data_IF_277251785307
#
_entry.id   IF_277251785307
#
_cell.length_a   1.000
_cell.length_b   1.000
_cell.length_c   1.000
_cell.angle_alpha   90.00
_cell.angle_beta   90.00
_cell.angle_gamma   90.00
#
_symmetry.space_group_name_H-M   'P 1'
#
loop_
_entity.id
_entity.type
_entity.pdbx_description
1 polymer ?
#
# COMPACT_ATOMS: atom_id res chain seq x y z
N UNK A 1 6.01 -15.44 -5.06
CA UNK A 1 4.82 -14.77 -5.24
C UNK A 1 3.38 -15.69 -4.66
N UNK A 2 2.68 -15.13 -4.04
CA UNK A 2 1.46 -16.05 -3.42
C UNK A 2 0.53 -16.64 -4.04
N UNK A 3 -0.03 -16.10 -5.07
CA UNK A 3 -1.09 -16.60 -6.27
C UNK A 3 -0.43 -17.88 -7.35
N UNK A 4 0.83 -17.85 -7.40
CA UNK A 4 1.50 -19.28 -8.03
C UNK A 4 1.69 -20.32 -7.19
N UNK A 5 1.68 -20.42 -5.58
CA UNK A 5 1.36 -20.84 -4.47
C UNK A 5 0.40 -21.51 -3.67
N UNK A 6 -0.81 -20.46 -4.38
CA UNK A 6 -2.35 -20.29 -3.67
C UNK A 6 -2.55 -21.51 -4.87
N UNK A 7 -2.63 -20.77 -6.09
CA UNK A 7 -3.50 -21.14 -7.55
C UNK A 7 -2.51 -22.32 -8.05
N UNK A 8 -1.50 -21.88 -8.54
CA UNK A 8 0.03 -22.98 -9.18
C UNK A 8 -0.15 -22.15 -10.59
N UNK A 9 1.02 -22.01 -11.22
CA UNK A 9 1.04 -21.99 -12.56
C UNK A 9 1.72 -22.83 -13.82
N UNK A 10 1.06 -23.00 -14.73
CA UNK A 10 0.92 -23.81 -16.08
C UNK A 10 0.85 -24.98 -15.24
N UNK A 11 -0.20 -25.43 -14.43
CA UNK A 11 -0.62 -27.13 -14.06
C UNK A 11 0.33 -27.53 -12.98
N UNK A 12 1.74 -26.76 -12.24
CA UNK A 12 2.32 -27.12 -11.54
C UNK A 12 2.21 -26.21 -10.60
N UNK A 13 1.75 -26.83 -9.09
CA UNK A 13 1.52 -26.12 -7.77
C UNK A 13 2.70 -26.39 -6.65
N UNK A 14 3.38 -25.43 -6.14
CA UNK A 14 4.07 -25.81 -5.28
C UNK A 14 3.01 -26.23 -3.87
N UNK A 15 3.88 -26.96 -3.39
CA UNK A 15 3.16 -27.74 -2.38
C UNK A 15 3.74 -27.87 -0.94
N UNK A 16 3.24 -26.46 -0.09
CA UNK A 16 3.92 -26.12 0.87
C UNK A 16 4.60 -27.58 2.01
N UNK A 17 3.89 -29.07 2.15
CA UNK A 17 4.02 -29.68 2.93
C UNK A 17 5.57 -30.39 2.53
N UNK A 18 5.90 -30.33 1.97
CA UNK A 18 7.12 -30.93 1.33
C UNK A 18 8.41 -30.21 2.04
N UNK A 19 8.32 -28.58 2.54
CA UNK A 19 9.11 -28.20 3.11
C UNK A 19 8.42 -28.23 4.91
N UNK A 20 10.52 -28.55 5.34
CA UNK A 20 10.38 -28.95 7.22
C UNK A 20 10.12 -27.41 7.89
N UNK A 21 10.09 -26.14 6.83
CA UNK A 21 10.21 -24.53 7.24
C UNK A 21 9.42 -23.67 6.20
N UNK A 22 8.96 -23.26 6.63
CA UNK A 22 8.75 -21.87 5.62
C UNK A 22 7.78 -20.65 6.08
N UNK A 23 8.41 -19.27 5.62
CA UNK A 23 8.44 -18.06 6.11
C UNK A 23 7.37 -17.36 4.71
N UNK A 24 6.54 -16.68 5.32
CA UNK A 24 5.80 -15.66 4.45
C UNK A 24 6.19 -14.25 4.78
N UNK A 25 7.06 -13.62 3.42
CA UNK A 25 7.45 -12.27 3.25
C UNK A 25 6.44 -11.17 3.20
N UNK A 26 6.14 -10.55 3.65
CA UNK A 26 4.74 -9.44 3.27
C UNK A 26 3.60 -9.91 3.24
N UNK A 27 3.45 -10.54 4.81
CA UNK A 27 2.30 -11.24 4.94
C UNK A 27 1.35 -10.75 5.07
N UNK A 28 0.98 -9.36 5.15
CA UNK A 28 -0.12 -9.03 5.09
C UNK A 28 -0.93 -8.75 4.65
N UNK A 29 -1.37 -10.03 3.53
CA UNK A 29 -2.36 -10.38 2.65
C UNK A 29 -3.18 -11.24 3.96
N UNK A 30 -2.99 -12.37 4.70
CA UNK A 30 -3.22 -13.01 5.88
C UNK A 30 -4.31 -11.95 6.75
N UNK A 31 -4.43 -10.85 7.04
CA UNK A 31 -5.06 -9.77 7.96
C UNK A 31 -6.67 -10.02 7.70
N UNK A 32 -7.02 -10.21 6.28
CA UNK A 32 -8.47 -10.83 6.11
C UNK A 32 -9.08 -12.23 6.12
N UNK A 33 -9.44 -12.00 7.19
CA UNK A 33 -10.20 -13.05 7.54
C UNK A 33 -11.15 -14.29 5.91
N UNK A 34 -12.06 -13.60 5.65
CA UNK A 34 -12.55 -13.37 4.36
C UNK A 34 -11.62 -13.31 3.05
N UNK A 35 -10.52 -12.99 3.11
CA UNK A 35 -9.42 -13.43 1.95
C UNK A 35 -9.67 -14.59 1.27
N UNK A 36 -9.94 -14.95 0.30
CA UNK A 36 -9.37 -16.18 -0.56
C UNK A 36 -7.99 -17.05 0.04
N UNK A 37 -7.23 -15.92 -0.25
CA UNK A 37 -5.56 -16.30 0.24
C UNK A 37 -5.85 -16.47 1.35
N UNK A 38 -6.23 -16.11 2.76
CA UNK A 38 -5.94 -16.76 4.02
C UNK A 38 -6.51 -17.61 4.35
N UNK A 39 -8.05 -18.22 3.36
CA UNK A 39 -8.71 -19.18 3.40
C UNK A 39 -8.26 -20.63 2.94
N UNK A 40 -7.04 -20.63 1.77
CA UNK A 40 -6.58 -21.39 1.12
C UNK A 40 -5.66 -21.28 1.99
N UNK A 41 -4.71 -20.66 2.20
CA UNK A 41 -3.53 -20.67 3.10
C UNK A 41 -3.24 -21.75 4.35
N UNK A 42 -5.00 -21.60 4.94
CA UNK A 42 -4.48 -22.14 6.00
C UNK A 42 -4.51 -23.83 6.25
N UNK A 43 -5.15 -24.98 5.10
CA UNK A 43 -5.41 -25.90 5.24
C UNK A 43 -3.97 -25.99 4.37
N UNK A 44 -3.69 -25.22 3.51
CA UNK A 44 -2.65 -25.49 2.46
C UNK A 44 -1.48 -25.69 3.52
N UNK A 45 -0.93 -24.88 4.44
CA UNK A 45 0.33 -24.86 5.47
C UNK A 45 0.22 -25.86 6.78
N UNK A 46 -1.20 -26.37 6.76
CA UNK A 46 -1.61 -26.61 8.20
C UNK A 46 -0.64 -28.10 8.36
N UNK A 47 0.44 -28.57 7.44
CA UNK A 47 1.19 -30.07 7.70
C UNK A 47 2.52 -29.49 7.69
N UNK A 48 3.36 -28.22 7.88
CA UNK A 48 4.30 -27.42 7.65
C UNK A 48 4.24 -27.65 9.15
N UNK A 49 5.48 -28.08 10.07
CA UNK A 49 5.95 -28.25 10.81
C UNK A 49 6.06 -26.84 11.58
N UNK A 50 7.25 -25.91 11.07
CA UNK A 50 7.75 -24.36 11.56
C UNK A 50 7.34 -23.34 10.44
N UNK A 51 6.26 -22.57 11.25
CA UNK A 51 5.71 -21.37 9.86
C UNK A 51 6.33 -20.03 10.55
N UNK A 52 7.11 -19.18 9.90
CA UNK A 52 6.89 -17.53 9.64
C UNK A 52 6.22 -16.68 9.28
N UNK A 53 6.44 -15.66 9.57
CA UNK A 53 5.38 -14.61 8.87
C UNK A 53 6.11 -13.36 9.40
N UNK A 54 6.70 -12.74 8.35
CA UNK A 54 7.12 -11.16 8.25
C UNK A 54 6.05 -10.20 7.48
N UNK A 55 6.04 -9.08 8.09
CA UNK A 55 5.47 -7.98 7.86
C UNK A 55 5.76 -6.35 8.87
N UNK A 56 5.90 -5.47 7.94
CA UNK A 56 6.07 -4.12 8.07
C UNK A 56 4.64 -3.31 8.73
N UNK A 57 3.81 -3.83 8.26
CA UNK A 57 2.20 -3.50 8.75
C UNK A 57 1.19 -4.56 9.36
N UNK A 58 1.66 -5.29 10.27
CA UNK A 58 1.08 -6.47 10.68
C UNK A 58 -0.69 -6.05 11.42
N UNK A 59 -1.10 -4.82 11.83
CA UNK A 59 -2.37 -4.63 11.90
C UNK A 59 -2.82 -3.19 12.37
N UNK A 60 -2.60 -2.63 10.71
CA UNK A 60 -2.90 -1.33 10.56
C UNK A 60 -4.09 -0.74 10.67
N UNK A 61 -5.21 -1.59 11.20
CA UNK A 61 -7.01 -0.82 10.77
C UNK A 61 -7.11 -1.24 12.44
N UNK A 62 -6.81 -2.40 12.47
CA UNK A 62 -7.59 -3.36 13.65
C UNK A 62 -6.42 -4.40 14.48
N UNK A 63 -6.68 -4.48 15.88
CA UNK A 63 -5.70 -5.43 16.40
C UNK A 63 -6.48 -6.67 16.52
N UNK A 64 -7.97 -7.14 16.30
CA UNK A 64 -8.22 -8.33 15.47
C UNK A 64 -7.29 -9.00 14.52
N UNK A 65 -6.24 -7.93 13.25
CA UNK A 65 -5.64 -8.81 12.02
C UNK A 65 -4.87 -9.28 12.92
N UNK A 66 -3.95 -9.14 14.18
CA UNK A 66 -3.24 -10.05 14.99
C UNK A 66 -3.51 -11.50 14.81
N UNK A 67 -4.79 -11.74 15.21
CA UNK A 67 -5.61 -13.45 15.48
C UNK A 67 -5.49 -14.09 13.96
N UNK A 68 -5.26 -13.71 12.79
CA UNK A 68 -5.16 -14.30 11.79
C UNK A 68 -3.42 -14.77 11.49
N UNK A 69 -2.72 -14.26 11.62
CA UNK A 69 -1.06 -14.61 11.77
C UNK A 69 -1.35 -15.74 12.97
N UNK A 70 -2.05 -15.49 14.42
CA UNK A 70 -2.15 -16.34 15.21
C UNK A 70 -2.49 -17.79 14.52
N UNK A 71 -3.71 -17.55 14.12
CA UNK A 71 -4.76 -18.86 13.16
C UNK A 71 -3.52 -19.75 12.12
N UNK A 72 -2.91 -19.14 11.72
CA UNK A 72 -2.27 -19.21 10.49
C UNK A 72 -0.65 -20.16 10.88
N UNK A 73 -0.44 -19.73 11.61
CA UNK A 73 0.97 -19.80 12.74
C UNK A 73 0.35 -21.33 13.56
N UNK A 74 -0.56 -21.69 13.72
CA UNK A 74 -1.25 -22.83 14.76
C UNK A 74 -1.26 -22.67 16.15
N UNK A 75 -0.87 -21.22 16.35
CA UNK A 75 -0.95 -21.02 17.96
C UNK A 75 -2.40 -21.01 18.71
N UNK A 76 -3.02 -20.86 17.82
CA UNK A 76 -4.60 -20.16 18.49
C UNK A 76 -5.66 -20.26 17.41
N UNK A 77 -6.82 -21.46 17.78
CA UNK A 77 -7.83 -20.55 16.47
C UNK A 77 -8.35 -19.29 16.40
N UNK A 78 -8.38 -19.02 15.25
CA UNK A 78 -9.22 -17.30 14.96
C UNK A 78 -10.17 -17.53 15.63
N UNK A 79 -11.19 -18.37 15.68
CA UNK A 79 -12.58 -18.44 16.20
C UNK A 79 -12.24 -18.03 17.94
N UNK A 80 -11.21 -18.92 18.40
CA UNK A 80 -11.24 -19.47 19.90
C UNK A 80 -10.72 -18.01 20.11
N UNK A 81 -10.13 -17.00 19.70
CA UNK A 81 -9.18 -16.33 19.98
C UNK A 81 -9.74 -14.97 20.10
N UNK A 82 -10.55 -14.23 18.72
CA UNK A 82 -12.15 -13.34 18.65
C UNK A 82 -12.89 -13.65 19.60
N UNK A 83 -13.43 -15.09 20.60
CA UNK A 83 -14.46 -15.14 21.56
C UNK A 83 -13.73 -14.34 22.79
N UNK A 84 -12.06 -14.89 22.51
CA UNK A 84 -11.24 -14.69 24.38
C UNK A 84 -11.00 -13.31 24.32
N UNK A 85 -10.86 -12.91 23.54
CA UNK A 85 -10.31 -10.91 23.56
C UNK A 85 -11.23 -9.95 22.67
N UNK A 86 -12.03 -10.17 22.06
CA UNK A 86 -12.91 -9.12 21.47
C UNK A 86 -14.56 -9.08 21.48
N UNK A 87 -15.31 -8.15 21.58
CA UNK A 87 -16.23 -8.14 21.69
C UNK A 87 -16.89 -7.49 20.58
N UNK A 88 -18.21 -8.27 19.93
CA UNK A 88 -18.64 -7.72 18.97
C UNK A 88 -19.57 -6.86 18.92
N UNK A 89 -19.44 -5.49 17.92
CA UNK A 89 -20.38 -4.58 17.93
C UNK A 89 -21.72 -5.01 17.76
N UNK A 90 -23.05 -4.82 18.20
CA UNK A 90 -24.03 -5.16 18.29
C UNK A 90 -24.52 -4.24 16.42
N UNK A 91 -23.74 -2.77 16.46
CA UNK A 91 -24.36 -2.28 15.43
C UNK A 91 -23.70 -2.18 13.99
N UNK A 92 -22.80 -2.72 14.15
CA UNK A 92 -22.13 -3.00 12.90
C UNK A 92 -21.46 -4.40 12.46
N UNK A 93 -21.52 -5.09 11.44
CA UNK A 93 -21.70 -6.75 11.26
C UNK A 93 -20.31 -6.39 11.41
N UNK A 94 -19.38 -7.32 11.09
CA UNK A 94 -17.63 -7.61 11.17
C UNK A 94 -17.28 -6.67 12.20
N UNK A 95 -17.40 -5.26 12.79
CA UNK A 95 -17.11 -4.75 13.79
C UNK A 95 -16.48 -5.42 15.10
N UNK A 96 -15.28 -5.97 15.91
CA UNK A 96 -15.21 -6.71 16.36
C UNK A 96 -13.48 -4.98 17.13
N UNK A 97 -14.00 -5.15 18.48
CA UNK A 97 -13.27 -4.72 19.72
C UNK A 97 -12.71 -5.33 20.47
N UNK A 98 -11.12 -5.02 20.87
CA UNK A 98 -10.89 -5.50 22.06
C UNK A 98 -11.38 -5.36 23.35
N UNK A 99 -11.93 -6.34 24.42
CA UNK A 99 -12.19 -5.80 25.39
C UNK A 99 -11.34 -5.03 26.18
N UNK A 100 -12.04 -4.35 26.69
CA UNK A 100 -10.84 -2.92 27.37
C UNK A 100 -10.09 -4.06 28.82
N UNK A 101 -10.73 -5.00 29.67
CA UNK A 101 -10.37 -5.70 30.73
C UNK A 101 -9.21 -6.89 30.08
N UNK A 102 -9.14 -7.19 28.82
CA UNK A 102 -8.58 -8.37 28.25
C UNK A 102 -7.58 -7.73 27.50
N UNK A 103 -6.93 -6.50 27.71
CA UNK A 103 -5.91 -5.77 26.65
C UNK A 103 -4.52 -6.34 27.29
N UNK A 104 -4.46 -6.53 28.89
CA UNK A 104 -3.27 -7.08 29.03
C UNK A 104 -3.19 -8.43 28.79
N UNK A 105 -3.68 -9.25 28.74
CA UNK A 105 -4.01 -10.27 28.83
C UNK A 105 -3.89 -10.26 27.01
N UNK A 106 -4.25 -10.06 26.25
CA UNK A 106 -4.18 -10.06 25.12
C UNK A 106 -2.78 -9.78 24.43
N UNK A 107 -1.96 -8.67 24.81
CA UNK A 107 -0.40 -8.26 24.71
C UNK A 107 0.51 -9.51 25.12
N UNK A 108 0.34 -9.93 26.28
CA UNK A 108 0.83 -10.95 26.73
C UNK A 108 0.90 -12.25 25.86
N UNK A 109 -0.60 -12.83 25.37
CA UNK A 109 -0.82 -13.63 24.51
C UNK A 109 0.23 -13.25 23.21
N UNK A 110 0.10 -12.54 22.95
CA UNK A 110 0.80 -12.03 21.48
C UNK A 110 1.92 -12.04 21.61
N UNK A 111 2.91 -11.42 23.22
CA UNK A 111 4.38 -11.52 22.86
C UNK A 111 4.92 -12.91 23.39
N UNK A 112 4.29 -14.06 23.49
CA UNK A 112 4.34 -15.37 23.67
C UNK A 112 4.77 -16.11 21.90
N UNK A 113 4.53 -15.43 21.05
CA UNK A 113 4.32 -16.21 19.33
C UNK A 113 5.13 -14.80 18.39
N UNK A 114 4.56 -13.86 18.84
CA UNK A 114 5.61 -12.30 17.71
C UNK A 114 6.21 -11.65 18.69
N UNK A 115 7.04 -10.82 18.14
CA UNK A 115 8.27 -9.94 17.88
C UNK A 115 7.76 -8.83 17.17
N UNK A 116 7.77 -7.49 17.76
CA UNK A 116 7.66 -5.83 17.40
C UNK A 116 8.93 -5.44 17.12
N UNK A 117 9.45 -5.01 15.83
CA UNK A 117 11.01 -4.56 16.24
C UNK A 117 10.98 -3.36 15.20
N UNK A 118 11.08 -2.31 15.25
CA UNK A 118 11.09 -0.93 14.77
C UNK A 118 12.28 -0.77 14.17
N UNK A 119 13.49 -0.71 14.84
CA UNK A 119 15.15 -0.83 14.76
C UNK A 119 16.06 -1.64 15.68
N UNK A 120 17.43 -1.98 15.60
CA UNK A 120 18.21 -2.98 16.17
C UNK A 120 17.92 -2.43 17.66
N UNK A 121 18.26 -1.22 18.67
CA UNK A 121 17.94 -1.03 19.78
C UNK A 121 17.40 -2.00 20.66
N UNK A 122 15.77 -2.49 19.88
CA UNK A 122 15.09 -3.00 19.94
C UNK A 122 15.62 -4.61 20.87
N UNK A 123 16.67 -4.97 20.19
CA UNK A 123 17.17 -5.65 20.37
C UNK A 123 18.73 -5.92 21.35
N UNK A 124 19.04 -4.61 21.43
CA UNK A 124 19.61 -3.86 22.23
C UNK A 124 21.04 -3.43 21.12
N UNK A 125 20.94 -3.88 20.09
CA UNK A 125 22.37 -3.39 19.06
C UNK A 125 22.49 -1.79 19.04
N UNK A 126 22.85 -1.54 18.72
CA UNK A 126 23.04 0.04 17.75
C UNK A 126 22.58 0.22 16.77
N UNK A 127 21.62 1.81 16.64
CA UNK A 127 21.17 1.77 15.43
C UNK A 127 22.08 2.46 14.13
N UNK A 128 23.29 2.14 14.59
CA UNK A 128 24.32 2.91 13.23
C UNK A 128 23.45 2.09 11.99
N UNK A 129 23.35 2.90 10.78
CA UNK A 129 22.95 2.61 9.72
C UNK A 129 21.63 2.34 9.23
N UNK A 130 20.90 2.36 10.47
CA UNK A 130 19.04 1.98 10.69
C UNK A 130 18.32 3.70 10.75
N UNK A 131 19.59 4.87 10.72
CA UNK A 131 18.83 6.15 11.09
C UNK A 131 18.64 6.53 9.61
N UNK A 132 17.37 6.57 9.37
CA UNK A 132 16.48 7.08 8.32
C UNK A 132 16.83 8.55 8.53
N UNK A 133 16.69 9.68 7.09
CA UNK A 133 16.48 10.70 7.04
C UNK A 133 15.26 11.55 7.59
N UNK A 134 15.33 12.58 7.82
CA UNK A 134 13.89 13.09 8.43
C UNK A 134 13.28 13.00 6.89
N UNK A 135 11.91 12.62 7.23
CA UNK A 135 10.69 13.04 5.69
C UNK A 135 10.09 14.37 6.22
N UNK A 136 10.27 15.13 4.90
CA UNK A 136 10.00 16.86 4.61
C UNK A 136 8.53 16.08 3.87
N UNK A 137 7.65 16.59 4.19
CA UNK A 137 6.36 16.91 3.86
C UNK A 137 6.41 18.53 3.29
N UNK A 138 5.92 18.34 2.10
CA UNK A 138 5.52 19.72 1.86
C UNK A 138 4.12 19.49 0.49
N UNK A 139 3.31 20.74 1.45
CA UNK A 139 1.86 20.53 1.09
C UNK A 139 1.52 22.11 -0.16
N UNK A 140 1.37 21.45 -1.14
CA UNK A 140 1.37 22.79 -2.26
C UNK A 140 -0.18 22.62 -2.34
N UNK A 141 -0.80 23.44 -2.18
CA UNK A 141 -2.11 24.41 -2.82
C UNK A 141 -2.02 24.93 -3.73
N UNK A 142 -3.46 24.30 -4.98
CA UNK A 142 -3.49 24.97 -6.11
C UNK A 142 -4.38 25.48 -6.07
N UNK A 143 -4.73 27.04 -6.59
CA UNK A 143 -5.52 27.63 -6.68
C UNK A 143 -6.45 27.49 -7.80
N UNK A 144 -8.12 27.26 -7.52
CA UNK A 144 -8.84 27.05 -8.65
C UNK A 144 -9.63 27.44 -9.10
N UNK A 145 -9.45 27.78 -10.08
CA UNK A 145 -10.92 28.87 -10.97
C UNK A 145 -11.78 28.38 -10.87
N UNK A 146 -13.07 28.22 -9.19
CA UNK A 146 -14.49 28.25 -9.14
C UNK A 146 -15.39 29.22 -10.33
N UNK A 147 -14.57 30.09 -11.14
CA UNK A 147 -15.95 30.31 -11.89
C UNK A 147 -17.03 30.51 -13.27
N UNK A 148 -16.03 28.61 -13.33
CA UNK A 148 -16.74 28.31 -14.00
C UNK A 148 -17.19 26.84 -13.57
N UNK A 149 -17.84 27.38 -13.00
CA UNK A 149 -18.85 25.73 -12.45
C UNK A 149 -19.95 25.45 -13.44
N UNK A 150 -19.56 23.99 -14.36
CA UNK A 150 -20.27 23.52 -15.17
C UNK A 150 -21.79 24.13 -14.99
N UNK A 151 -22.44 23.32 -16.21
CA UNK A 151 -23.75 23.01 -15.77
C UNK A 151 -24.30 21.90 -14.99
N UNK A 152 -25.18 21.98 -14.80
CA UNK A 152 -26.37 20.32 -13.86
C UNK A 152 -26.49 19.99 -14.91
N UNK A 153 -26.99 18.44 -14.58
CA UNK A 153 -27.92 17.85 -15.50
C UNK A 153 -29.41 18.47 -15.57
N UNK A 154 -29.71 18.82 -15.52
CA UNK A 154 -30.74 19.89 -16.40
C UNK A 154 -30.02 20.87 -16.95
N UNK A 155 -29.09 21.12 -17.04
CA UNK A 155 -28.82 22.25 -17.94
C UNK A 155 -28.50 23.27 -18.13
N UNK A 156 -28.70 23.62 -16.13
CA UNK A 156 -28.76 25.57 -14.84
C UNK A 156 -26.98 25.54 -15.50
N UNK A 157 -26.81 26.57 -15.44
CA UNK A 157 -24.92 27.00 -14.58
C UNK A 157 -25.23 26.98 -13.06
N UNK A 158 -24.27 26.34 -12.53
CA UNK A 158 -24.02 26.35 -11.20
C UNK A 158 -23.47 27.56 -11.03
N UNK A 159 -23.96 27.76 -9.77
CA UNK A 159 -23.29 29.77 -9.37
C UNK A 159 -22.05 29.29 -8.87
N UNK A 160 -21.70 27.98 -7.97
CA UNK A 160 -20.66 27.25 -7.00
C UNK A 160 -20.31 26.27 -7.68
N UNK A 161 -19.05 25.46 -7.30
CA UNK A 161 -18.40 24.07 -7.32
C UNK A 161 -18.97 23.36 -5.73
N UNK A 162 -20.05 22.66 -5.77
CA UNK A 162 -20.36 21.70 -4.94
C UNK A 162 -19.27 21.27 -4.39
N UNK A 163 -18.74 21.37 -3.25
CA UNK A 163 -18.15 19.90 -2.22
C UNK A 163 -18.14 18.71 -3.00
N UNK A 164 -17.51 18.01 -3.32
CA UNK A 164 -17.55 16.28 -3.37
C UNK A 164 -18.45 15.57 -2.37
N UNK A 165 -19.43 15.17 -2.67
CA UNK A 165 -19.98 14.35 -1.98
C UNK A 165 -19.70 12.85 -1.61
N UNK A 166 -19.40 12.26 -3.13
CA UNK A 166 -18.59 10.98 -2.92
C UNK A 166 -17.37 10.58 -3.90
N UNK A 167 -17.33 9.78 -4.36
CA UNK A 167 -16.14 8.88 -5.24
C UNK A 167 -16.38 9.66 -6.26
N UNK A 168 -17.42 9.54 -6.91
CA UNK A 168 -17.58 9.93 -8.37
C UNK A 168 -17.37 11.39 -8.56
N UNK A 169 -17.96 12.30 -7.55
CA UNK A 169 -17.65 13.25 -7.52
C UNK A 169 -16.07 14.05 -7.47
N UNK A 170 -15.65 13.26 -6.62
CA UNK A 170 -14.26 13.21 -5.76
C UNK A 170 -12.93 13.31 -7.65
N UNK A 171 -13.46 12.21 -8.33
CA UNK A 171 -12.48 12.07 -9.54
C UNK A 171 -13.21 12.76 -10.74
N UNK A 172 -14.21 13.35 -10.41
CA UNK A 172 -14.83 14.59 -11.57
C UNK A 172 -13.73 15.91 -11.39
N UNK A 173 -14.06 16.22 -9.75
CA UNK A 173 -13.14 17.07 -9.33
C UNK A 173 -11.52 17.37 -9.32
N UNK A 174 -11.24 15.87 -9.45
CA UNK A 174 -9.94 15.76 -9.57
C UNK A 174 -9.77 15.86 -11.69
N UNK A 175 -10.56 15.73 -12.10
CA UNK A 175 -10.26 16.05 -13.99
C UNK A 175 -10.72 17.10 -13.74
N UNK A 176 -11.46 17.90 -13.31
CA UNK A 176 -11.83 19.52 -13.53
C UNK A 176 -10.42 20.74 -13.55
N UNK A 177 -9.64 19.55 -12.47
CA UNK A 177 -8.55 20.45 -11.83
C UNK A 177 -7.07 20.45 -12.01
N UNK A 178 -7.28 19.38 -13.31
CA UNK A 178 -6.06 18.62 -14.39
C UNK A 178 -4.97 19.63 -14.18
N UNK A 179 -5.85 20.71 -15.33
CA UNK A 179 -4.35 21.68 -15.49
C UNK A 179 -3.70 22.04 -14.70
N UNK A 180 -4.02 22.67 -13.51
CA UNK A 180 -3.76 23.64 -12.92
C UNK A 180 -2.76 22.73 -11.81
N UNK A 181 -2.93 21.40 -11.17
CA UNK A 181 -2.12 20.83 -10.63
C UNK A 181 -1.41 20.40 -11.40
N UNK A 182 -0.95 20.00 -12.80
CA UNK A 182 0.17 19.70 -13.89
C UNK A 182 0.71 20.95 -14.09
N UNK A 183 0.23 22.05 -13.90
CA UNK A 183 1.27 23.30 -14.16
C UNK A 183 2.10 23.72 -12.79
N UNK A 184 1.51 23.11 -11.81
CA UNK A 184 2.17 23.04 -10.31
C UNK A 184 3.15 21.87 -10.54
N UNK A 185 3.08 20.75 -10.96
CA UNK A 185 4.12 19.76 -11.24
C UNK A 185 4.99 20.23 -11.68
N UNK A 186 4.89 20.72 -13.26
CA UNK A 186 5.88 21.25 -13.70
C UNK A 186 6.63 22.31 -13.61
N UNK A 187 6.45 23.40 -12.29
CA UNK A 187 6.79 24.17 -12.28
C UNK A 187 7.65 23.56 -10.74
N UNK A 188 7.32 22.69 -9.86
CA UNK A 188 8.57 21.91 -8.93
C UNK A 188 9.17 21.39 -9.65
N UNK A 189 9.30 20.26 -10.16
CA UNK A 189 10.08 19.84 -11.06
C UNK A 189 11.61 20.09 -11.66
N UNK A 190 11.21 21.80 -12.37
CA UNK A 190 11.92 22.40 -12.84
C UNK A 190 12.39 23.83 -11.93
N UNK A 191 12.17 23.80 -10.77
CA UNK A 191 13.05 24.62 -9.84
C UNK A 191 14.84 24.48 -10.01
N UNK A 192 15.13 25.29 -9.42
CA UNK A 192 16.65 24.79 -9.71
C UNK A 192 17.84 23.89 -8.92
N UNK A 193 16.89 23.75 -7.96
CA UNK A 193 17.38 23.01 -6.68
C UNK A 193 17.24 21.05 -7.13
N UNK A 194 15.71 21.31 -8.33
CA UNK A 194 15.27 19.79 -8.77
C UNK A 194 16.15 19.56 -9.78
N UNK A 195 17.06 20.40 -10.72
CA UNK A 195 17.41 20.05 -11.84
C UNK A 195 18.07 18.34 -11.92
N UNK A 196 18.69 18.07 -11.13
CA UNK A 196 19.47 16.94 -10.87
C UNK A 196 18.43 15.49 -10.21
N UNK A 197 17.31 15.66 -9.64
CA UNK A 197 16.66 14.89 -8.59
C UNK A 197 15.17 14.49 -9.75
N UNK A 198 15.60 13.00 -9.08
CA UNK A 198 14.77 12.30 -9.26
C UNK A 198 13.31 12.12 -8.80
N UNK A 199 12.14 11.94 -9.77
CA UNK A 199 11.01 11.93 -8.76
C UNK A 199 10.05 10.77 -9.63
N UNK A 200 9.32 10.24 -8.10
CA UNK A 200 8.36 9.35 -8.27
C UNK A 200 6.60 10.18 -8.29
N UNK A 201 6.08 9.89 -9.56
CA UNK A 201 4.83 10.62 -8.93
C UNK A 201 3.66 9.82 -9.23
N UNK A 202 3.27 9.81 -7.94
CA UNK A 202 2.23 8.74 -7.67
C UNK A 202 0.58 9.57 -8.32
N UNK A 203 -0.06 8.89 -8.85
CA UNK A 203 -1.09 9.12 -9.20
C UNK A 203 -2.16 7.96 -9.27
N UNK A 204 -4.06 8.36 -9.35
CA UNK A 204 -4.82 7.46 -9.12
C UNK A 204 -5.61 7.05 -10.25
N UNK A 205 -5.62 8.50 -11.25
CA UNK A 205 -6.33 8.06 -12.53
C UNK A 205 -5.76 7.90 -13.40
N UNK A 206 -6.49 6.87 -14.34
CA UNK A 206 -5.78 6.66 -15.71
C UNK A 206 -5.35 8.12 -16.78
N UNK A 207 -6.02 9.13 -16.90
CA UNK A 207 -6.15 10.05 -17.37
C UNK A 207 -4.35 11.05 -16.57
N UNK A 208 -4.50 11.34 -15.33
CA UNK A 208 -3.76 11.71 -14.69
C UNK A 208 -2.14 11.03 -14.74
N UNK A 209 -2.14 9.88 -14.93
CA UNK A 209 -1.28 9.04 -15.92
C UNK A 209 -1.05 9.59 -17.42
N UNK A 210 -1.74 9.58 -18.07
CA UNK A 210 -1.65 10.34 -19.68
C UNK A 210 -1.18 11.32 -19.62
N UNK A 211 -1.73 12.63 -18.83
CA UNK A 211 -0.92 13.84 -18.96
C UNK A 211 0.36 14.40 -18.34
N UNK A 212 0.56 13.48 -17.35
CA UNK A 212 2.16 13.58 -16.66
C UNK A 212 2.87 12.56 -17.95
N UNK A 213 2.55 11.87 -18.14
CA UNK A 213 3.59 11.60 -19.12
C UNK A 213 3.75 12.56 -20.90
N UNK A 214 2.53 12.96 -21.19
CA UNK A 214 2.57 13.98 -22.24
C UNK A 214 3.08 15.38 -22.09
N UNK A 215 2.70 15.90 -20.66
CA UNK A 215 3.02 17.15 -20.22
C UNK A 215 5.17 17.10 -19.99
N UNK A 216 5.30 16.21 -19.01
CA UNK A 216 6.82 15.76 -18.41
C UNK A 216 7.56 14.85 -19.34
N UNK A 217 8.54 15.95 -20.11
CA UNK A 217 9.75 15.55 -21.25
C UNK A 217 10.45 14.24 -20.17
N UNK A 218 10.25 13.37 -20.90
CA UNK A 218 11.24 11.85 -20.80
C UNK A 218 10.08 10.82 -19.15
N UNK A 219 8.86 11.67 -19.07
CA UNK A 219 8.35 10.51 -18.13
C UNK A 219 7.96 9.37 -18.59
N UNK A 220 7.83 7.98 -17.74
CA UNK A 220 7.43 6.87 -18.37
C UNK A 220 6.38 6.61 -17.24
N UNK A 221 5.60 5.45 -17.35
CA UNK A 221 4.86 5.17 -16.58
C UNK A 221 4.78 3.51 -16.25
N UNK A 222 4.43 3.35 -15.54
CA UNK A 222 3.98 1.36 -15.55
C UNK A 222 2.47 1.69 -15.15
N UNK A 223 1.75 0.46 -15.20
CA UNK A 223 0.45 0.70 -14.96
C UNK A 223 -0.08 -1.01 -15.65
N UNK A 224 -1.21 -1.33 -15.17
CA UNK A 224 -1.82 -3.00 -14.85
C UNK A 224 -1.98 -3.53 -16.39
N UNK A 225 -2.10 -2.99 -17.56
CA UNK A 225 -2.22 -3.61 -18.78
C UNK A 225 -0.85 -3.61 -19.98
N UNK A 226 0.18 -3.04 -19.20
CA UNK A 226 1.04 -3.16 -19.61
C UNK A 226 2.01 -4.60 -19.70
N UNK A 227 2.70 -4.78 -21.02
CA UNK A 227 3.60 -5.93 -20.75
C UNK A 227 4.56 -6.25 -19.99
N UNK A 228 4.89 -7.06 -19.22
CA UNK A 228 5.60 -7.58 -18.16
C UNK A 228 6.92 -7.04 -18.27
N UNK A 229 7.82 -7.23 -19.69
CA UNK A 229 9.01 -7.01 -19.91
C UNK A 229 9.08 -5.81 -20.31
N UNK A 230 8.40 -5.12 -20.94
CA UNK A 230 8.01 -3.59 -20.55
C UNK A 230 7.62 -2.54 -19.43
N UNK A 231 7.63 -3.00 -18.54
CA UNK A 231 7.21 -2.97 -17.38
C UNK A 231 8.71 -2.75 -16.52
N UNK A 232 9.04 -4.13 -16.41
CA UNK A 232 10.18 -4.09 -15.83
C UNK A 232 11.21 -3.60 -16.03
N UNK A 233 11.41 -3.20 -17.42
CA UNK A 233 12.56 -2.44 -18.21
C UNK A 233 12.41 -0.74 -17.37
N UNK A 234 10.64 -0.27 -17.46
CA UNK A 234 10.90 0.77 -16.88
C UNK A 234 11.45 1.05 -15.53
N UNK A 235 10.69 0.00 -14.91
CA UNK A 235 11.16 0.18 -13.45
C UNK A 235 13.20 -0.35 -13.18
N UNK A 236 13.50 -1.09 -13.74
CA UNK A 236 14.96 -1.11 -13.84
C UNK A 236 15.50 -0.03 -14.69
N UNK A 237 15.03 0.70 -15.49
CA UNK A 237 15.77 2.24 -15.95
C UNK A 237 15.38 3.09 -14.88
N UNK A 238 14.32 3.11 -13.84
CA UNK A 238 13.96 4.11 -12.64
C UNK A 238 15.43 3.97 -11.56
N UNK A 239 14.96 2.49 -11.55
CA UNK A 239 16.16 2.21 -10.42
C UNK A 239 17.37 2.65 -10.39
N UNK A 240 18.11 2.47 -11.95
CA UNK A 240 19.70 2.33 -11.97
C UNK A 240 19.93 3.89 -12.49
N UNK A 241 18.63 5.29 -12.22
CA UNK A 241 18.77 6.41 -12.68
C UNK A 241 18.92 6.78 -14.05
N UNK A 242 18.70 5.90 -15.05
CA UNK A 242 18.52 6.40 -16.34
C UNK A 242 17.56 7.23 -16.53
N UNK A 243 16.33 6.71 -15.63
CA UNK A 243 15.25 6.71 -15.96
C UNK A 243 14.68 8.44 -15.03
N UNK A 244 14.78 9.81 -15.25
CA UNK A 244 14.51 11.05 -14.47
C UNK A 244 13.11 10.98 -13.48
N UNK A 245 11.58 10.61 -14.48
CA UNK A 245 10.58 10.78 -14.08
C UNK A 245 9.96 9.74 -14.03
N UNK A 246 9.27 8.76 -13.28
CA UNK A 246 8.52 7.32 -13.37
C UNK A 246 6.68 8.20 -12.57
N UNK A 247 5.90 7.90 -13.72
CA UNK A 247 4.66 7.50 -12.90
C UNK A 247 3.64 6.16 -12.71
N UNK A 248 3.17 6.40 -11.53
CA UNK A 248 2.99 5.12 -11.33
C UNK A 248 1.27 5.21 -10.01
N UNK A 249 0.82 3.86 -9.93
CA UNK A 249 -0.16 3.87 -8.74
C UNK A 249 0.58 3.71 -7.62
N UNK A 250 0.51 3.63 -6.54
CA UNK A 250 0.89 3.42 -4.96
C UNK A 250 1.06 1.94 -4.88
N UNK A 251 -0.72 1.56 -5.71
CA UNK A 251 -0.81 0.19 -5.29
C UNK A 251 0.11 -0.94 -6.30
N UNK A 252 0.37 -0.53 -7.12
CA UNK A 252 2.25 -0.97 -8.14
C UNK A 252 3.42 -0.81 -7.96
N UNK A 253 3.56 0.27 -7.29
CA UNK A 253 5.08 0.56 -7.40
C UNK A 253 5.52 0.75 -5.48
N UNK A 254 4.28 0.96 -4.80
CA UNK A 254 4.37 1.55 -3.11
C UNK A 254 5.58 0.60 -1.92
N UNK A 255 5.47 -0.71 -2.88
CA UNK A 255 6.35 -1.59 -2.10
C UNK A 255 7.59 -2.47 -2.41
N UNK A 256 8.35 -2.99 -2.08
CA UNK A 256 9.29 -4.12 -2.83
C UNK A 256 10.73 -3.07 -3.40
N UNK A 257 10.73 -2.05 -3.81
CA UNK A 257 11.17 -1.52 -5.09
C UNK A 257 12.44 -1.01 -4.04
N UNK A 258 13.53 -0.62 -4.56
CA UNK A 258 14.60 -0.03 -4.10
C UNK A 258 14.82 1.21 -4.82
N UNK A 259 13.95 2.33 -4.86
CA UNK A 259 14.71 3.38 -5.90
C UNK A 259 15.00 4.73 -4.93
N UNK A 260 15.20 4.60 -3.57
CA UNK A 260 16.42 5.37 -2.57
C UNK A 260 17.64 5.93 -3.44
N UNK A 261 18.35 4.95 -4.10
CA UNK A 261 19.49 4.84 -4.62
C UNK A 261 19.71 6.15 -5.09
N UNK A 262 18.89 6.53 -5.71
CA UNK A 262 18.61 7.68 -6.87
C UNK A 262 17.29 8.84 -6.77
N UNK A 263 16.15 8.39 -6.16
CA UNK A 263 14.98 8.97 -6.09
C UNK A 263 14.72 9.30 -4.61
N UNK A 264 14.95 10.06 -4.19
CA UNK A 264 14.41 10.91 -2.73
C UNK A 264 13.26 11.51 -2.67
N UNK A 265 12.70 11.87 -3.71
CA UNK A 265 11.36 13.13 -3.85
C UNK A 265 10.12 11.87 -4.62
N UNK A 266 9.16 12.74 -3.95
CA UNK A 266 8.12 11.79 -4.58
C UNK A 266 6.62 13.09 -4.72
N UNK A 267 6.10 13.14 -5.95
CA UNK A 267 4.87 14.16 -5.75
C UNK A 267 3.22 13.15 -5.80
N UNK A 268 2.73 13.27 -4.68
CA UNK A 268 0.98 12.92 -5.00
C UNK A 268 0.94 13.70 -5.38
N UNK A 269 -0.22 13.29 -6.57
CA UNK A 269 -0.86 14.51 -7.87
C UNK A 269 -2.71 14.34 -6.93
#
# INVERSE_FOLDING_TARGET
NYERVRDGEDGIRIEPSYFTVTSLDEASVLRGFGTKTYQEFLPLFAEVPYRFVATATPSPNRYKELIHYAGYLGVMDTGQALTRFFQRDSTKANNFTLYPHKEKEFWLWVSTWALFLTKPSDLGYPDTGYELPELRVHEEVVSVDNSTAGTDRDGQVKMFREAALGLADAAKERRDNMSEKMARVVEIINRPENKDEHFLLWHDLEKEREELCRVIPGCKAVYGSQNDEEADKVISDFKDGRLKYLAAKPEMLGEGLNFQYHCHKAIMF
#
